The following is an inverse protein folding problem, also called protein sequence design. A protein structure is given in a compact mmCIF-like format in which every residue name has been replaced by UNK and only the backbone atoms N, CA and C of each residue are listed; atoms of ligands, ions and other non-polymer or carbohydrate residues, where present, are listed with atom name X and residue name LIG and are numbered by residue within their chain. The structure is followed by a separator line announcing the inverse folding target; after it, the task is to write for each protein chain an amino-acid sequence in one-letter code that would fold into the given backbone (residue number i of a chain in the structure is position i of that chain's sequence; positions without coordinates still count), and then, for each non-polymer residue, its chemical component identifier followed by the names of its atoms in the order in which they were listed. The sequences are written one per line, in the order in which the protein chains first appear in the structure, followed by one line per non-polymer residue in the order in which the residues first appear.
data_IF_609054046988
#
_entry.id   IF_609054046988
#
_cell.length_a   1.000
_cell.length_b   1.000
_cell.length_c   1.000
_cell.angle_alpha   90.00
_cell.angle_beta   90.00
_cell.angle_gamma   90.00
#
_symmetry.space_group_name_H-M   'P 1'
#
loop_
_entity.id
_entity.type
_entity.pdbx_description
1 polymer ?
#
# COMPACT_ATOMS: atom_id res chain seq x y z
N UNK A 1 -18.04 -24.04 5.73
CA UNK A 1 -16.94 -24.62 4.90
C UNK A 1 -16.44 -23.55 4.16
N UNK A 2 -17.56 -22.76 3.52
CA UNK A 2 -17.47 -21.97 1.75
C UNK A 2 -16.29 -20.86 3.01
N UNK A 3 -16.65 -20.34 3.82
CA UNK A 3 -15.51 -18.99 4.26
C UNK A 3 -14.02 -19.20 4.65
N UNK A 4 -13.74 -20.89 4.88
CA UNK A 4 -12.46 -21.57 5.33
C UNK A 4 -11.31 -21.44 3.86
N UNK A 5 -12.45 -21.77 2.62
CA UNK A 5 -12.30 -22.58 1.36
C UNK A 5 -11.83 -21.19 0.80
N UNK A 6 -12.21 -20.16 1.02
CA UNK A 6 -12.35 -18.45 0.55
C UNK A 6 -10.83 -18.04 1.18
N UNK A 7 -11.06 -18.04 2.35
CA UNK A 7 -9.63 -17.65 3.11
C UNK A 7 -8.66 -18.45 2.28
N UNK A 8 -8.53 -19.41 2.86
CA UNK A 8 -7.34 -20.60 2.41
C UNK A 8 -7.08 -20.10 0.97
N UNK A 9 -8.17 -19.93 -0.19
CA UNK A 9 -7.74 -19.80 -1.61
C UNK A 9 -7.25 -18.02 -1.70
N UNK A 10 -7.65 -16.99 -0.83
CA UNK A 10 -7.20 -15.56 -0.91
C UNK A 10 -5.94 -15.66 -0.28
N UNK A 11 -5.08 -16.21 0.52
CA UNK A 11 -3.94 -16.06 1.51
C UNK A 11 -3.33 -17.21 0.46
N UNK A 12 -3.60 -18.15 -0.71
CA UNK A 12 -2.77 -18.47 -2.11
C UNK A 12 -2.15 -18.34 -2.62
N UNK A 13 -3.29 -17.38 -3.20
CA UNK A 13 -2.85 -16.46 -4.65
C UNK A 13 -2.47 -15.08 -3.98
N UNK A 14 -2.61 -14.55 -2.54
CA UNK A 14 -1.66 -13.14 -2.25
C UNK A 14 -0.26 -13.78 -1.93
N UNK A 15 -0.14 -15.03 -1.40
CA UNK A 15 1.61 -15.53 -1.09
C UNK A 15 1.90 -15.84 -3.09
N UNK A 16 1.37 -16.32 -3.81
CA UNK A 16 1.55 -16.54 -4.86
C UNK A 16 2.08 -14.94 -5.65
N UNK A 17 1.02 -14.19 -5.71
CA UNK A 17 1.51 -12.64 -6.15
C UNK A 17 2.89 -12.18 -5.56
N UNK A 18 3.09 -12.70 -4.00
CA UNK A 18 4.32 -11.93 -3.17
C UNK A 18 5.18 -12.77 -3.51
N UNK A 19 5.64 -14.16 -3.44
CA UNK A 19 6.45 -14.51 -4.16
C UNK A 19 6.57 -15.40 -5.18
N UNK A 20 6.12 -15.11 -5.82
CA UNK A 20 6.16 -15.70 -7.65
C UNK A 20 7.24 -15.10 -8.27
N UNK A 21 7.61 -13.59 -8.19
CA UNK A 21 9.08 -13.09 -8.56
C UNK A 21 10.06 -13.26 -8.20
N UNK A 22 10.13 -13.92 -6.81
CA UNK A 22 11.35 -14.46 -5.75
C UNK A 22 12.64 -15.00 -6.30
N UNK A 23 12.30 -16.39 -7.67
CA UNK A 23 13.36 -16.49 -8.61
C UNK A 23 14.09 -15.77 -9.39
N UNK A 24 12.79 -14.79 -10.55
CA UNK A 24 13.87 -13.79 -11.00
C UNK A 24 14.20 -12.70 -10.25
N UNK A 25 14.18 -12.15 -9.42
CA UNK A 25 15.46 -11.25 -8.76
C UNK A 25 16.32 -11.43 -8.21
N UNK A 26 16.71 -12.68 -8.04
CA UNK A 26 17.57 -13.59 -7.11
C UNK A 26 18.73 -14.29 -8.57
N UNK A 27 17.85 -13.92 -9.53
CA UNK A 27 18.81 -14.67 -10.76
C UNK A 27 19.04 -15.82 -11.14
N UNK A 28 18.94 -16.59 -9.92
CA UNK A 28 18.81 -18.15 -10.23
C UNK A 28 18.59 -19.12 -10.60
N UNK A 29 17.07 -18.56 -11.36
CA UNK A 29 16.17 -19.47 -11.85
C UNK A 29 14.92 -18.34 -13.29
N UNK A 30 15.85 -17.94 -13.54
CA UNK A 30 15.11 -16.65 -14.37
C UNK A 30 13.49 -17.09 -15.25
N UNK A 31 12.77 -17.08 -15.14
CA UNK A 31 11.35 -17.60 -15.31
C UNK A 31 11.13 -17.26 -17.11
N UNK A 32 10.18 -17.92 -17.72
CA UNK A 32 10.39 -18.04 -19.47
C UNK A 32 9.51 -16.67 -19.37
N UNK A 33 9.69 -15.79 -20.60
CA UNK A 33 9.36 -15.16 -20.61
C UNK A 33 7.35 -14.69 -21.24
N UNK A 34 7.22 -15.93 -21.25
CA UNK A 34 5.67 -16.09 -21.31
C UNK A 34 4.95 -16.07 -19.89
N UNK A 35 5.79 -16.74 -18.83
CA UNK A 35 5.58 -16.65 -17.27
C UNK A 35 5.82 -15.31 -16.34
N UNK A 36 6.84 -14.60 -16.92
CA UNK A 36 6.46 -13.41 -16.34
C UNK A 36 5.62 -12.27 -17.06
N UNK A 37 5.61 -12.87 -18.28
CA UNK A 37 4.14 -11.70 -19.24
C UNK A 37 3.46 -11.86 -18.10
N UNK A 38 2.67 -13.13 -18.20
CA UNK A 38 1.23 -13.86 -17.48
C UNK A 38 1.59 -13.13 -16.32
N UNK A 39 2.73 -13.64 -15.38
CA UNK A 39 2.86 -12.34 -13.91
C UNK A 39 2.30 -10.98 -13.40
N UNK A 40 3.17 -10.68 -14.74
CA UNK A 40 2.78 -8.96 -14.79
C UNK A 40 1.31 -8.23 -15.17
N UNK A 41 1.10 -9.20 -15.67
CA UNK A 41 -0.50 -8.81 -15.91
C UNK A 41 -1.75 -9.57 -15.28
N UNK A 42 -1.32 -10.28 -14.55
CA UNK A 42 -2.67 -11.42 -13.34
C UNK A 42 -2.13 -11.02 -12.20
N UNK A 43 -0.88 -10.75 -11.64
CA UNK A 43 -0.63 -10.79 -10.32
C UNK A 43 -1.48 -9.76 -9.44
N UNK A 44 -1.82 -8.97 -10.01
CA UNK A 44 -2.10 -6.90 -9.90
C UNK A 44 -4.09 -7.48 -9.32
N UNK A 45 -4.35 -7.99 -10.87
CA UNK A 45 -5.79 -8.57 -10.52
C UNK A 45 -6.03 -9.97 -9.48
N UNK A 46 -5.01 -10.63 -9.54
CA UNK A 46 -5.36 -11.63 -8.87
C UNK A 46 -5.39 -11.17 -7.27
N UNK A 47 -4.21 -10.36 -6.98
CA UNK A 47 -4.21 -9.70 -5.40
C UNK A 47 -5.57 -8.73 -5.45
N UNK A 48 -6.05 -7.93 -6.06
CA UNK A 48 -7.54 -7.52 -5.94
C UNK A 48 -8.32 -8.14 -5.80
N UNK A 49 -8.51 -9.60 -6.16
CA UNK A 49 -9.16 -10.54 -6.14
C UNK A 49 -9.71 -10.98 -4.80
N UNK A 50 -8.16 -11.36 -4.05
CA UNK A 50 -7.76 -11.81 -2.48
C UNK A 50 -8.63 -10.72 -1.91
N UNK A 51 -8.36 -9.27 -1.90
CA UNK A 51 -8.41 -8.28 -1.19
C UNK A 51 -10.32 -8.17 -1.58
N UNK A 52 -10.88 -8.80 -2.71
CA UNK A 52 -12.31 -8.38 -2.64
C UNK A 52 -13.04 -9.51 -1.68
N UNK A 53 -12.14 -10.81 -1.78
CA UNK A 53 -13.02 -11.51 -0.62
C UNK A 53 -13.21 -11.26 0.93
N UNK A 54 -11.72 -10.79 1.00
CA UNK A 54 -11.73 -10.17 2.24
C UNK A 54 -12.60 -9.12 2.20
N UNK A 55 -12.48 -8.10 1.81
CA UNK A 55 -13.84 -7.32 1.99
C UNK A 55 -14.99 -7.90 2.22
N UNK A 56 -16.03 -8.92 1.21
CA UNK A 56 -16.90 -9.40 1.43
C UNK A 56 -16.54 -10.44 2.74
N UNK A 57 -15.66 -11.17 3.30
CA UNK A 57 -16.01 -11.83 4.39
C UNK A 57 -16.11 -11.09 5.55
N UNK A 58 -15.19 -9.49 5.33
CA UNK A 58 -15.84 -8.68 6.76
C UNK A 58 -17.14 -8.43 6.97
N UNK A 59 -17.67 -7.77 5.83
CA UNK A 59 -19.04 -7.40 5.54
C UNK A 59 -20.09 -8.45 5.94
N UNK A 60 -19.85 -9.88 5.28
CA UNK A 60 -20.84 -11.12 5.50
C UNK A 60 -20.66 -11.62 7.02
N UNK A 61 -20.13 -10.81 8.04
CA UNK A 61 -19.35 -11.25 9.07
C UNK A 61 -18.54 -12.47 9.47
N UNK A 62 -18.22 -13.06 8.74
CA UNK A 62 -16.89 -13.97 8.26
C UNK A 62 -15.74 -13.29 8.73
N UNK A 63 -15.02 -12.17 8.90
CA UNK A 63 -14.43 -11.51 9.12
C UNK A 63 -13.57 -11.41 10.66
N UNK A 64 -14.17 -12.03 11.36
CA UNK A 64 -13.60 -12.59 13.02
C UNK A 64 -13.37 -11.15 13.19
N UNK A 65 -11.60 -11.91 13.78
CA UNK A 65 -10.81 -10.64 14.07
C UNK A 65 -10.14 -9.57 13.54
N UNK A 66 -9.93 -10.32 11.83
CA UNK A 66 -9.89 -9.72 10.82
C UNK A 66 -10.28 -8.26 10.71
N UNK A 67 -12.04 -8.60 11.11
CA UNK A 67 -12.66 -7.19 11.02
C UNK A 67 -12.37 -6.07 12.06
N UNK A 68 -12.21 -6.60 13.10
CA UNK A 68 -11.70 -6.07 14.08
C UNK A 68 -10.70 -4.99 14.63
N UNK A 69 -9.59 -5.81 13.86
CA UNK A 69 -8.65 -5.25 13.28
C UNK A 69 -8.59 -3.85 12.17
N UNK A 70 -8.94 -3.97 11.09
CA UNK A 70 -9.44 -3.62 10.07
C UNK A 70 -10.26 -2.16 10.17
N UNK A 71 -11.20 -2.17 10.87
CA UNK A 71 -12.22 -1.41 11.94
C UNK A 71 -11.41 -0.40 12.93
N UNK A 72 -10.61 -0.78 12.86
CA UNK A 72 -10.31 0.29 14.12
C UNK A 72 -9.72 1.59 14.07
N UNK A 73 -10.16 3.02 14.90
CA UNK A 73 -10.07 4.12 15.02
C UNK A 73 -8.70 4.21 14.27
N UNK A 74 -7.21 3.93 14.53
CA UNK A 74 -6.36 4.58 14.26
C UNK A 74 -5.74 4.34 12.39
N UNK A 75 -6.59 3.04 12.00
CA UNK A 75 -6.30 3.11 10.45
C UNK A 75 -6.80 4.64 9.51
N UNK A 76 -7.99 5.36 10.41
CA UNK A 76 -8.71 6.38 9.47
C UNK A 76 -7.25 7.12 9.88
N UNK A 77 -6.85 7.73 10.60
CA UNK A 77 -5.83 8.78 10.44
C UNK A 77 -4.58 7.76 9.91
N UNK A 78 -4.28 6.66 9.85
CA UNK A 78 -3.31 5.95 8.97
C UNK A 78 -3.31 6.19 7.41
N UNK A 79 -4.74 6.32 7.22
CA UNK A 79 -5.53 5.95 5.85
C UNK A 79 -4.96 7.49 5.26
N UNK A 80 -5.43 8.65 5.95
CA UNK A 80 -5.04 9.94 5.51
C UNK A 80 -3.72 10.45 5.41
N UNK A 81 -2.41 9.63 5.97
CA UNK A 81 -1.14 10.22 6.43
C UNK A 81 -0.58 9.29 5.37
N UNK A 82 -1.25 7.95 5.25
CA UNK A 82 -0.58 7.05 3.71
C UNK A 82 -1.04 8.11 2.37
N UNK A 83 -2.10 8.78 2.31
CA UNK A 83 -2.56 9.43 1.03
C UNK A 83 -1.61 10.45 0.51
N UNK A 84 -1.05 11.07 2.22
CA UNK A 84 -0.07 12.24 1.60
C UNK A 84 1.39 11.72 1.54
N UNK A 85 2.02 10.79 2.22
CA UNK A 85 2.86 10.10 1.36
C UNK A 85 2.90 9.72 0.63
N UNK A 86 1.79 8.99 -0.49
CA UNK A 86 1.88 8.50 -2.04
C UNK A 86 1.80 9.44 -2.75
N UNK A 87 1.10 10.89 -2.44
CA UNK A 87 1.59 12.17 -3.28
C UNK A 87 2.90 12.46 -3.22
N UNK A 88 3.49 12.67 -2.07
CA UNK A 88 5.09 13.30 -1.58
C UNK A 88 6.14 12.59 -2.66
N UNK A 89 5.81 10.99 -1.71
CA UNK A 89 6.47 10.43 -2.13
C UNK A 89 7.47 10.25 -3.68
N UNK A 90 6.25 10.01 -4.50
CA UNK A 90 6.69 10.34 -6.08
C UNK A 90 7.60 11.59 -6.85
N UNK A 91 6.96 12.40 -5.94
CA UNK A 91 8.19 14.25 -5.96
C UNK A 91 9.38 13.80 -5.05
N UNK A 92 9.23 13.13 -3.92
CA UNK A 92 10.73 12.86 -3.43
C UNK A 92 11.93 12.22 -4.37
N UNK A 93 11.15 11.43 -5.00
CA UNK A 93 12.34 10.04 -5.33
C UNK A 93 12.55 10.92 -7.17
N UNK A 94 11.68 11.77 -7.42
CA UNK A 94 12.17 12.16 -8.75
C UNK A 94 13.14 13.01 -8.16
N UNK A 95 13.31 14.24 -7.41
CA UNK A 95 13.90 14.87 -7.12
C UNK A 95 15.71 14.38 -6.75
N UNK A 96 15.22 13.51 -5.97
CA UNK A 96 16.40 12.59 -5.67
C UNK A 96 17.00 11.90 -6.78
N UNK A 97 16.55 11.23 -7.56
CA UNK A 97 17.57 11.07 -8.46
C UNK A 97 17.52 11.74 -9.31
N UNK A 98 17.17 12.52 -9.81
CA UNK A 98 17.69 13.71 -10.89
C UNK A 98 18.75 14.72 -9.89
N UNK A 99 18.94 14.53 -8.66
CA UNK A 99 20.18 15.27 -8.34
C UNK A 99 21.39 14.33 -8.13
N UNK A 100 21.10 13.12 -8.33
CA UNK A 100 22.23 12.04 -8.81
C UNK A 100 23.57 12.28 -10.06
N UNK A 101 24.41 13.64 -10.06
CA UNK A 101 25.58 13.60 -10.75
C UNK A 101 26.56 12.44 -10.72
N UNK A 102 26.03 11.00 -10.38
CA UNK A 102 26.96 9.84 -10.81
C UNK A 102 26.18 8.79 -10.73
N UNK A 103 27.06 7.96 -10.94
CA UNK A 103 26.50 6.32 -11.79
C UNK A 103 25.76 5.83 -9.79
N UNK A 104 24.84 5.25 -9.98
CA UNK A 104 24.24 4.64 -8.50
C UNK A 104 24.67 2.94 -8.43
N UNK A 105 25.43 3.22 -7.37
CA UNK A 105 25.78 1.68 -7.25
C UNK A 105 24.53 0.83 -6.21
N UNK A 106 24.09 0.18 -7.07
CA UNK A 106 23.13 -0.89 -7.03
C UNK A 106 23.51 -2.28 -6.27
N UNK A 107 24.47 -1.80 -4.80
CA UNK A 107 24.41 -2.68 -3.95
C UNK A 107 23.77 -3.28 -2.93
N UNK A 108 22.98 -4.15 -2.28
CA UNK A 108 21.77 -4.35 -1.21
C UNK A 108 21.74 -3.37 -0.02
N UNK A 109 23.32 -3.19 0.20
CA UNK A 109 23.48 -2.07 1.54
C UNK A 109 23.00 -0.57 0.72
N UNK A 110 22.96 -0.23 -0.17
CA UNK A 110 22.85 0.82 -0.78
C UNK A 110 21.39 1.54 -0.77
N UNK A 111 20.98 0.41 -1.40
CA UNK A 111 19.34 0.00 -1.53
C UNK A 111 18.97 -0.11 -0.10
N UNK A 112 19.19 -0.39 0.86
CA UNK A 112 18.32 -0.69 1.75
C UNK A 112 18.62 1.11 2.91
N UNK A 113 19.59 1.58 2.64
CA UNK A 113 20.17 2.75 3.49
C UNK A 113 18.98 4.03 2.56
N UNK A 114 18.92 4.01 1.42
CA UNK A 114 18.39 5.02 0.27
C UNK A 114 17.01 4.69 0.35
N UNK A 115 16.62 3.31 0.79
CA UNK A 115 15.08 2.77 1.06
C UNK A 115 14.43 3.23 1.95
N UNK A 116 15.25 3.20 3.40
CA UNK A 116 15.12 4.02 4.86
C UNK A 116 15.19 5.15 4.62
N UNK A 117 16.27 6.42 4.14
CA UNK A 117 16.22 7.77 3.99
C UNK A 117 14.66 7.87 3.53
N UNK A 118 14.65 7.13 2.00
CA UNK A 118 13.17 7.60 1.61
C UNK A 118 11.99 7.90 2.18
N UNK A 119 11.87 6.10 2.89
CA UNK A 119 10.74 6.21 3.60
C UNK A 119 10.57 7.13 4.96
N UNK A 120 11.58 7.31 5.62
CA UNK A 120 11.46 8.40 6.72
C UNK A 120 11.25 9.92 6.50
N UNK A 121 11.81 10.33 4.85
CA UNK A 121 12.11 12.01 4.94
C UNK A 121 10.51 11.74 4.13
N UNK A 122 9.74 10.99 3.02
CA UNK A 122 8.69 10.92 2.69
C UNK A 122 7.33 10.91 4.14
N UNK A 123 7.18 10.10 5.44
CA UNK A 123 6.52 9.88 6.10
C UNK A 123 6.59 11.36 7.21
N UNK A 124 7.80 11.62 7.00
CA UNK A 124 7.85 13.07 7.99
C UNK A 124 7.32 13.86 7.28
N UNK A 125 7.67 14.24 6.28
CA UNK A 125 7.13 15.35 5.27
C UNK A 125 5.39 15.26 5.24
N UNK A 126 4.79 13.87 4.81
CA UNK A 126 3.98 13.57 4.56
C UNK A 126 2.83 14.26 6.49
N UNK A 127 3.43 13.85 7.45
CA UNK A 127 2.83 14.39 8.36
C UNK A 127 2.80 15.84 8.85
N UNK A 128 3.88 16.77 8.17
CA UNK A 128 3.92 17.91 8.32
C UNK A 128 2.70 18.28 7.46
N UNK A 129 2.47 18.07 6.13
CA UNK A 129 1.44 18.19 4.78
C UNK A 129 0.03 17.86 5.52
N UNK A 130 0.23 17.03 6.33
CA UNK A 130 -0.96 16.80 6.88
C UNK A 130 -1.68 17.41 7.64
N UNK A 131 -0.84 18.06 8.69
CA UNK A 131 -1.37 18.89 9.87
C UNK A 131 -1.12 20.22 9.26
N UNK A 132 -1.13 20.73 8.22
CA UNK A 132 -0.76 22.17 7.57
C UNK A 132 -1.99 22.22 6.70
N UNK A 133 -2.11 21.24 5.84
CA UNK A 133 -3.36 21.35 4.85
C UNK A 133 -5.19 20.99 5.34
N UNK A 134 -4.72 19.83 6.00
CA UNK A 134 -5.70 18.38 6.53
C UNK A 134 -6.62 19.26 7.78
N UNK A 135 -6.01 20.33 8.74
CA UNK A 135 -6.30 20.26 9.80
C UNK A 135 -7.22 21.93 9.38
N UNK A 136 -6.75 22.87 8.83
CA UNK A 136 -7.81 23.93 8.46
C UNK A 136 -8.72 23.45 7.11
N UNK A 137 -8.65 22.45 6.24
CA UNK A 137 -9.75 21.37 5.85
C UNK A 137 -11.35 20.96 6.25
N UNK A 138 -10.91 20.43 7.44
CA UNK A 138 -11.61 19.76 8.74
C UNK A 138 -12.24 20.83 9.43
N UNK A 139 -11.84 21.91 9.77
CA UNK A 139 -11.89 23.08 10.40
C UNK A 139 -12.95 24.12 9.25
N UNK A 140 -12.93 24.05 7.87
CA UNK A 140 -13.13 24.58 6.98
C UNK A 140 -14.41 24.27 6.77
N UNK A 141 -14.26 22.85 6.41
CA UNK A 141 -15.97 21.46 6.21
C UNK A 141 -17.02 22.10 7.14
N UNK A 142 -16.86 21.86 8.88
CA UNK A 142 -17.87 22.47 9.49
C UNK A 142 -17.91 23.97 9.61
N UNK A 143 -17.25 24.79 8.79
CA UNK A 143 -17.65 26.20 8.24
C UNK A 143 -19.08 26.12 7.07
N UNK A 144 -18.20 25.56 6.28
CA UNK A 144 -19.21 25.62 4.94
C UNK A 144 -20.33 24.69 5.04
N UNK A 145 -20.26 23.42 5.98
CA UNK A 145 -21.01 22.11 5.40
C UNK A 145 -22.17 22.49 7.22
N UNK A 146 -22.62 23.22 7.73
CA UNK A 146 -23.50 22.95 8.99
C UNK A 146 -24.52 21.25 9.05
N UNK A 147 -23.41 20.60 9.77
CA UNK A 147 -24.21 18.99 9.98
C UNK A 147 -25.68 19.50 10.37
N UNK A 148 -26.58 18.99 9.08
CA UNK A 148 -27.65 18.55 9.14
C UNK A 148 -28.03 17.97 10.06
N UNK A 149 -28.70 18.40 11.08
CA UNK A 149 -29.63 17.20 12.11
C UNK A 149 -30.01 16.11 11.53
N UNK A 150 -29.87 15.03 12.00
CA UNK A 150 -30.35 13.84 11.63
C UNK A 150 -31.35 13.61 12.55
N UNK A 151 -32.66 14.24 12.24
CA UNK A 151 -33.63 14.00 13.53
C UNK A 151 -34.63 12.09 13.27
#
# INVERSE_FOLDING_TARGET
PVALTGWLLAIATALAALYGLRGDIGGKHPSSVGVAALYNSVARSAWAGALCWLIVACVSGWGGFVNTFLSWSPFVVLGRLTYMAYLIHMCLMNIYFQSQDTLYYLTGFNIAVTFMAVLVATYGLSFIFMLGLESPMIGLEKVFLPKRRKD
#
